data_IF_258247854692
#
_entry.id   IF_258247854692
#
_cell.length_a   1.000
_cell.length_b   1.000
_cell.length_c   1.000
_cell.angle_alpha   90.00
_cell.angle_beta   90.00
_cell.angle_gamma   90.00
#
_symmetry.space_group_name_H-M   'P 1'
#
loop_
_entity.id
_entity.type
_entity.pdbx_description
1 polymer ?
#
# COMPACT_ATOMS: atom_id res chain seq x y z
N UNK A 1 -29.21 -57.81 -58.55
CA UNK A 1 -30.17 -57.23 -58.07
C UNK A 1 -30.19 -57.02 -56.40
N UNK A 2 -29.75 -56.89 -55.68
CA UNK A 2 -29.25 -56.13 -54.17
C UNK A 2 -28.44 -55.00 -53.79
N UNK A 3 -28.76 -53.88 -53.39
CA UNK A 3 -28.44 -53.22 -52.37
C UNK A 3 -27.08 -53.37 -51.95
N UNK A 4 -26.05 -52.58 -51.08
CA UNK A 4 -25.87 -52.46 -49.91
C UNK A 4 -24.93 -50.88 -50.29
N UNK A 5 -25.60 -50.23 -49.18
CA UNK A 5 -25.52 -48.50 -48.97
C UNK A 5 -24.20 -48.84 -48.07
N UNK A 6 -22.90 -48.88 -47.95
CA UNK A 6 -22.17 -48.43 -47.16
C UNK A 6 -22.51 -46.71 -46.59
N UNK A 7 -22.47 -46.45 -45.41
CA UNK A 7 -23.17 -45.39 -44.78
C UNK A 7 -21.72 -45.41 -43.96
N UNK A 8 -21.66 -44.44 -44.30
CA UNK A 8 -19.34 -43.83 -43.70
C UNK A 8 -20.38 -43.06 -42.39
N UNK A 9 -20.50 -43.45 -41.25
CA UNK A 9 -20.46 -42.68 -40.03
C UNK A 9 -19.37 -41.82 -39.65
N UNK A 10 -19.18 -40.39 -40.05
CA UNK A 10 -18.14 -39.77 -39.97
C UNK A 10 -18.33 -39.70 -38.06
N UNK A 11 -17.49 -39.83 -37.36
CA UNK A 11 -17.14 -39.35 -36.29
C UNK A 11 -17.04 -38.08 -36.03
N UNK A 12 -17.40 -37.47 -35.95
CA UNK A 12 -17.48 -35.75 -35.56
C UNK A 12 -16.96 -35.81 -34.12
N UNK A 13 -15.93 -35.79 -34.02
CA UNK A 13 -14.88 -35.15 -32.10
C UNK A 13 -15.72 -34.03 -31.61
N UNK A 14 -16.24 -33.75 -30.81
CA UNK A 14 -16.98 -32.32 -30.10
C UNK A 14 -15.65 -31.60 -29.94
N UNK A 15 -15.40 -30.34 -30.99
CA UNK A 15 -14.39 -29.30 -31.14
C UNK A 15 -14.87 -28.73 -29.93
N UNK A 16 -13.69 -28.83 -28.82
CA UNK A 16 -13.27 -28.27 -27.20
C UNK A 16 -13.37 -26.87 -27.45
N UNK A 17 -14.55 -25.94 -27.30
CA UNK A 17 -14.40 -24.91 -27.58
C UNK A 17 -13.79 -24.03 -26.58
N UNK A 18 -12.65 -22.98 -27.13
CA UNK A 18 -11.70 -23.22 -26.55
C UNK A 18 -12.62 -21.84 -25.68
N UNK A 19 -12.27 -21.83 -23.93
CA UNK A 19 -12.81 -20.35 -23.65
C UNK A 19 -12.52 -19.50 -23.79
N UNK A 20 -12.80 -18.17 -23.23
CA UNK A 20 -12.06 -16.49 -24.08
C UNK A 20 -11.16 -16.49 -23.01
N UNK A 21 -11.21 -17.08 -21.94
CA UNK A 21 -10.68 -16.44 -20.60
C UNK A 21 -9.58 -17.83 -20.45
N UNK A 22 -8.32 -17.16 -19.68
CA UNK A 22 -7.09 -17.81 -19.67
C UNK A 22 -7.63 -19.09 -18.38
N UNK A 23 -6.73 -20.30 -18.42
CA UNK A 23 -7.27 -21.49 -17.33
C UNK A 23 -6.90 -20.63 -15.80
N UNK A 24 -8.09 -20.83 -15.01
CA UNK A 24 -7.53 -20.25 -13.42
C UNK A 24 -7.40 -21.61 -12.56
N UNK A 25 -6.60 -21.12 -11.30
CA UNK A 25 -6.48 -22.18 -10.17
C UNK A 25 -7.12 -22.34 -9.44
N UNK A 26 -7.78 -23.37 -9.10
CA UNK A 26 -8.56 -24.35 -8.57
C UNK A 26 -8.75 -23.33 -7.09
N UNK A 27 -10.10 -23.23 -6.17
CA UNK A 27 -10.04 -22.59 -5.21
C UNK A 27 -9.00 -23.51 -4.48
N UNK A 28 -8.93 -24.82 -3.73
CA UNK A 28 -7.82 -25.21 -3.00
C UNK A 28 -6.16 -25.44 -3.65
N UNK A 29 -6.07 -24.93 -4.91
CA UNK A 29 -5.05 -24.54 -4.97
C UNK A 29 -4.17 -22.64 -4.37
N UNK A 30 -5.38 -22.02 -4.77
CA UNK A 30 -4.80 -20.67 -4.41
C UNK A 30 -5.08 -20.46 -2.86
N UNK A 31 -6.18 -21.08 -2.06
CA UNK A 31 -5.56 -21.22 -0.63
C UNK A 31 -4.45 -22.01 -0.30
N UNK A 32 -3.44 -22.93 -0.71
CA UNK A 32 -2.26 -23.20 -0.49
C UNK A 32 -1.19 -22.72 -1.04
N UNK A 33 -1.36 -21.59 -2.00
CA UNK A 33 -0.32 -20.76 -2.65
C UNK A 33 0.07 -19.44 -1.36
N UNK A 34 -1.21 -19.10 -0.40
CA UNK A 34 -1.69 -18.39 0.60
C UNK A 34 -1.28 -18.84 2.16
N UNK A 35 -0.66 -19.88 2.11
CA UNK A 35 -0.67 -20.40 3.70
C UNK A 35 0.90 -19.83 3.67
N UNK A 36 0.52 -20.13 5.47
CA UNK A 36 1.92 -19.24 6.00
C UNK A 36 1.80 -19.88 7.45
N UNK A 37 2.77 -19.99 8.56
CA UNK A 37 2.58 -20.49 9.80
C UNK A 37 1.30 -19.82 10.64
N UNK A 38 0.94 -21.12 10.89
CA UNK A 38 -0.85 -20.59 11.84
C UNK A 38 0.20 -20.03 13.10
N UNK A 39 -0.75 -18.69 13.43
CA UNK A 39 -0.74 -17.87 14.48
C UNK A 39 -0.72 -18.85 16.14
N UNK A 40 0.09 -18.18 16.73
CA UNK A 40 0.06 -19.14 18.57
C UNK A 40 -1.25 -18.29 19.06
N UNK A 41 -1.56 -17.17 18.66
CA UNK A 41 -2.51 -16.22 19.49
C UNK A 41 -4.09 -15.60 18.25
N UNK A 42 -4.93 -16.31 19.05
CA UNK A 42 -6.13 -15.85 18.17
C UNK A 42 -7.14 -14.56 18.52
N UNK A 43 -7.83 -13.88 17.70
CA UNK A 43 -8.24 -13.45 18.17
C UNK A 43 -9.90 -12.83 17.43
N UNK A 44 -11.09 -12.62 17.95
CA UNK A 44 -12.50 -12.99 17.25
C UNK A 44 -12.44 -11.36 16.36
N UNK A 45 -13.15 -11.90 15.13
CA UNK A 45 -13.64 -10.61 14.40
C UNK A 45 -15.03 -10.78 14.26
N UNK A 46 -15.34 -9.20 15.20
CA UNK A 46 -16.06 -8.93 15.66
C UNK A 46 -17.27 -7.91 14.65
N UNK A 47 -16.67 -7.30 13.44
CA UNK A 47 -17.08 -6.72 12.33
C UNK A 47 -15.97 -6.37 11.30
N UNK A 48 -16.35 -6.42 10.11
CA UNK A 48 -16.41 -6.22 8.63
C UNK A 48 -16.84 -4.92 7.97
N UNK A 49 -15.65 -3.78 8.28
CA UNK A 49 -15.69 -2.26 7.51
C UNK A 49 -16.03 -2.40 6.34
N UNK A 50 -15.30 -2.84 5.45
CA UNK A 50 -15.01 -3.33 4.31
C UNK A 50 -14.04 -4.09 3.47
N UNK A 51 -13.52 -4.60 2.62
CA UNK A 51 -12.30 -5.15 2.09
C UNK A 51 -11.53 -5.70 2.84
N UNK A 52 -10.63 -4.36 3.41
CA UNK A 52 -8.99 -4.36 3.79
C UNK A 52 -9.27 -3.63 5.44
N UNK A 53 -10.52 -3.57 6.09
CA UNK A 53 -10.77 -3.22 6.91
C UNK A 53 -11.61 -3.78 8.64
N UNK A 54 -11.49 -4.41 9.33
CA UNK A 54 -12.21 -5.17 9.87
C UNK A 54 -11.73 -5.08 11.46
N UNK A 55 -12.64 -5.22 12.25
CA UNK A 55 -12.87 -4.86 13.94
C UNK A 55 -12.13 -6.72 14.50
N UNK A 56 -11.85 -6.52 15.47
CA UNK A 56 -11.58 -7.73 16.58
C UNK A 56 -11.96 -7.48 17.89
N UNK A 57 -11.88 -8.34 18.55
CA UNK A 57 -11.67 -8.25 20.43
C UNK A 57 -10.29 -8.49 20.74
N UNK A 58 -9.48 -7.53 21.22
CA UNK A 58 -8.20 -7.75 21.85
C UNK A 58 -8.50 -7.61 23.68
N UNK A 59 -8.71 -8.19 24.46
CA UNK A 59 -7.92 -7.39 25.46
C UNK A 59 -9.62 -6.84 26.40
N UNK A 60 -10.82 -7.35 25.90
CA UNK A 60 -12.01 -6.70 26.13
C UNK A 60 -12.23 -5.65 25.75
N UNK A 61 -11.63 -5.13 24.15
CA UNK A 61 -11.69 -4.08 23.49
C UNK A 61 -11.75 -4.36 22.28
N UNK A 62 -12.58 -3.50 21.25
CA UNK A 62 -12.64 -3.10 20.09
C UNK A 62 -11.35 -2.66 19.48
N UNK A 63 -10.76 -3.71 18.66
CA UNK A 63 -9.81 -2.67 17.92
C UNK A 63 -9.70 -2.67 16.60
N UNK A 64 -9.05 -1.81 15.73
CA UNK A 64 -10.00 -1.52 14.23
C UNK A 64 -8.78 -1.68 13.48
N UNK A 65 -8.28 -2.81 13.19
CA UNK A 65 -7.39 -3.27 11.68
C UNK A 65 -7.60 -2.60 10.36
N UNK A 66 -6.15 -2.07 9.82
CA UNK A 66 -6.20 -1.92 8.52
C UNK A 66 -5.09 -2.59 8.19
N UNK A 67 -5.60 -3.49 7.02
CA UNK A 67 -4.66 -4.60 6.42
C UNK A 67 -3.92 -3.92 5.88
N UNK A 68 -2.55 -4.20 6.40
CA UNK A 68 -1.49 -3.76 5.22
C UNK A 68 -1.11 -4.63 3.80
N UNK A 69 -0.50 -4.27 3.05
CA UNK A 69 0.00 -4.35 1.67
C UNK A 69 -1.34 -4.67 0.59
N UNK A 70 -2.59 -4.21 0.97
CA UNK A 70 -3.86 -4.48 0.53
C UNK A 70 -4.54 -3.23 0.29
N UNK A 71 -5.53 -2.96 -0.76
CA UNK A 71 -5.80 -1.64 -0.73
C UNK A 71 -7.48 -1.71 -2.14
N UNK A 72 -8.28 -2.72 -1.15
CA UNK A 72 -9.43 -2.80 -2.02
C UNK A 72 -10.44 -1.81 -2.64
N UNK A 73 -10.74 -1.64 -3.94
CA UNK A 73 -12.00 -0.46 -4.41
C UNK A 73 -12.81 -0.52 -3.40
N UNK A 74 -13.03 0.96 -3.55
CA UNK A 74 -14.33 1.94 -2.59
C UNK A 74 -15.22 1.32 -2.53
N UNK A 75 -16.19 1.23 -1.51
CA UNK A 75 -17.89 0.27 -1.98
C UNK A 75 -18.66 1.80 -2.13
N UNK A 76 -19.88 1.87 -2.61
CA UNK A 76 -20.59 2.99 -2.38
C UNK A 76 -20.84 3.38 -1.29
N UNK A 77 -20.31 4.95 -0.78
CA UNK A 77 -20.53 5.61 0.40
C UNK A 77 -21.59 7.09 -0.27
N UNK A 78 -22.04 7.23 0.61
CA UNK A 78 -23.02 8.45 0.91
C UNK A 78 -22.12 10.25 0.74
N UNK A 79 -21.10 10.06 0.64
CA UNK A 79 -20.10 11.39 0.22
C UNK A 79 -19.36 10.83 -1.42
N UNK A 80 -19.51 10.18 -2.00
CA UNK A 80 -19.16 9.82 -3.29
C UNK A 80 -18.12 9.47 -3.29
N UNK A 81 -17.10 9.88 -3.92
CA UNK A 81 -15.38 9.24 -4.60
C UNK A 81 -14.45 9.89 -3.71
N UNK A 82 -13.81 9.43 -3.05
CA UNK A 82 -12.97 9.62 -2.37
C UNK A 82 -11.54 10.06 -3.06
N UNK A 83 -11.89 10.36 -4.46
CA UNK A 83 -10.58 11.05 -5.29
C UNK A 83 -11.10 10.67 -6.87
N UNK A 84 -10.25 11.35 -7.60
CA UNK A 84 -10.50 10.98 -9.21
C UNK A 84 -10.21 9.13 -9.04
N UNK A 85 -8.95 9.35 -8.51
CA UNK A 85 -8.36 7.67 -8.83
C UNK A 85 -8.73 7.03 -7.42
N UNK A 86 -9.37 6.53 -6.54
CA UNK A 86 -10.24 6.41 -5.51
C UNK A 86 -11.61 6.46 -6.26
N UNK A 87 -12.57 6.31 -7.05
CA UNK A 87 -13.65 6.31 -6.84
C UNK A 87 -14.93 5.23 -6.40
N UNK A 88 -15.77 5.70 -6.13
CA UNK A 88 -16.76 4.36 -5.54
C UNK A 88 -17.07 3.37 -6.38
N UNK A 89 -16.80 2.01 -6.49
CA UNK A 89 -16.88 1.03 -7.51
C UNK A 89 -17.38 -0.30 -7.75
N UNK A 90 -18.52 -0.54 -8.44
CA UNK A 90 -19.68 -1.90 -8.10
C UNK A 90 -18.70 -3.15 -7.92
N UNK A 91 -17.00 -3.16 -8.23
CA UNK A 91 -16.29 -4.03 -7.31
C UNK A 91 -16.08 -4.07 -6.05
N UNK A 92 -15.79 -2.57 -5.51
CA UNK A 92 -15.66 -2.35 -3.73
C UNK A 92 -16.55 -2.58 -3.18
N UNK A 93 -17.90 -2.89 -3.62
CA UNK A 93 -19.12 -3.45 -2.93
C UNK A 93 -18.95 -5.03 -2.51
N UNK A 94 -18.20 -5.66 -3.96
CA UNK A 94 -18.36 -7.05 -3.96
C UNK A 94 -17.31 -7.48 -2.87
N UNK A 95 -15.81 -6.75 -3.04
CA UNK A 95 -14.57 -6.87 -2.04
C UNK A 95 -15.38 -6.99 -0.53
N UNK A 96 -16.51 -6.17 -0.23
CA UNK A 96 -17.00 -5.59 1.13
C UNK A 96 -17.58 -6.85 1.84
N UNK A 97 -18.34 -7.12 0.37
CA UNK A 97 -19.08 -8.76 0.62
C UNK A 97 -18.39 -9.71 1.05
N UNK A 98 -17.30 -10.29 0.31
CA UNK A 98 -16.45 -11.28 0.16
C UNK A 98 -15.52 -11.47 1.17
N UNK A 99 -15.58 -10.21 2.33
CA UNK A 99 -14.73 -10.16 3.24
C UNK A 99 -15.90 -10.49 4.20
N UNK A 100 -17.13 -9.87 4.67
CA UNK A 100 -18.39 -10.54 5.61
C UNK A 100 -18.46 -11.88 5.02
N UNK A 101 -18.44 -12.53 3.94
CA UNK A 101 -18.56 -13.74 3.65
C UNK A 101 -17.47 -14.69 4.35
N UNK A 102 -16.23 -14.12 4.11
CA UNK A 102 -15.32 -14.90 5.13
C UNK A 102 -14.85 -14.60 6.24
N UNK A 103 -15.34 -13.48 7.07
CA UNK A 103 -15.26 -13.34 8.26
C UNK A 103 -16.56 -13.48 9.34
N UNK A 104 -17.62 -13.01 8.66
CA UNK A 104 -18.46 -13.32 9.50
C UNK A 104 -19.39 -14.50 9.64
N UNK A 105 -19.99 -14.74 10.74
CA UNK A 105 -20.62 -16.29 10.75
C UNK A 105 -21.94 -16.50 9.68
N UNK A 106 -22.15 -17.75 9.11
CA UNK A 106 -23.33 -17.45 8.17
C UNK A 106 -24.50 -18.02 8.74
N UNK A 107 -24.40 -18.39 9.88
CA UNK A 107 -25.52 -19.04 10.77
C UNK A 107 -25.13 -19.19 12.08
N UNK A 108 -26.28 -18.93 12.90
CA UNK A 108 -26.19 -18.98 14.48
C UNK A 108 -25.21 -20.23 14.86
N UNK A 109 -25.26 -21.74 14.26
CA UNK A 109 -24.19 -22.65 14.50
C UNK A 109 -22.90 -22.61 14.14
N UNK A 110 -22.53 -21.87 13.20
CA UNK A 110 -20.80 -21.06 12.65
C UNK A 110 -20.60 -20.16 13.76
N UNK A 111 -19.44 -20.87 14.80
CA UNK A 111 -18.75 -20.27 15.67
C UNK A 111 -17.93 -18.91 14.85
N UNK A 112 -17.81 -17.41 15.86
CA UNK A 112 -17.26 -16.33 15.35
C UNK A 112 -15.79 -16.66 14.38
N UNK A 113 -15.42 -16.44 13.72
CA UNK A 113 -13.80 -16.68 13.05
C UNK A 113 -12.88 -15.95 13.85
N UNK A 114 -11.74 -16.63 14.22
CA UNK A 114 -10.66 -15.65 14.63
C UNK A 114 -9.81 -16.03 14.48
N UNK A 115 -8.77 -14.91 14.49
CA UNK A 115 -7.25 -14.66 13.45
C UNK A 115 -6.26 -14.48 14.13
N UNK A 116 -4.87 -14.32 13.48
CA UNK A 116 -4.10 -14.14 14.33
C UNK A 116 -3.35 -12.67 13.56
N UNK A 117 -2.43 -12.07 14.06
CA UNK A 117 -1.99 -10.63 13.46
C UNK A 117 -0.47 -10.92 13.38
N UNK A 118 -0.23 -10.66 12.36
CA UNK A 118 1.25 -10.50 11.66
C UNK A 118 2.29 -9.04 11.24
N UNK A 119 2.80 -7.80 12.36
CA UNK A 119 3.86 -7.01 12.39
C UNK A 119 4.93 -7.18 11.54
N UNK A 120 5.32 -6.09 10.67
CA UNK A 120 6.60 -5.76 10.08
C UNK A 120 7.58 -6.10 11.47
N UNK A 121 8.55 -6.69 11.36
CA UNK A 121 9.71 -6.84 12.20
C UNK A 121 8.66 -7.18 13.66
N UNK A 122 8.01 -7.47 13.86
CA UNK A 122 6.89 -7.55 15.08
C UNK A 122 6.86 -6.43 15.68
N UNK A 123 6.71 -5.89 15.32
CA UNK A 123 6.02 -4.23 16.12
C UNK A 123 4.91 -3.79 15.51
N UNK A 124 4.32 -3.62 16.41
CA UNK A 124 2.88 -3.26 16.53
C UNK A 124 3.04 -1.54 15.74
N UNK A 125 2.06 -0.77 14.96
CA UNK A 125 2.15 0.24 14.64
C UNK A 125 0.83 0.55 14.17
N UNK A 126 0.55 2.02 14.58
CA UNK A 126 -0.72 2.41 14.06
C UNK A 126 -0.82 3.98 12.70
N UNK A 127 -1.70 3.87 12.02
CA UNK A 127 -1.89 4.80 11.17
C UNK A 127 -2.50 6.17 12.28
N UNK A 128 -2.57 7.36 11.16
CA UNK A 128 -3.28 8.46 11.40
C UNK A 128 -4.39 8.32 12.21
N UNK A 129 -5.35 7.23 11.77
CA UNK A 129 -6.86 7.17 12.14
C UNK A 129 -6.64 6.32 13.75
N UNK A 130 -5.60 6.01 13.89
CA UNK A 130 -5.27 4.96 15.35
C UNK A 130 -5.64 3.98 14.74
N UNK A 131 -5.73 3.38 13.93
CA UNK A 131 -6.10 1.36 13.25
C UNK A 131 -4.42 1.04 13.54
N UNK A 132 -4.85 -0.11 14.08
CA UNK A 132 -3.43 -1.34 13.88
C UNK A 132 -3.14 -1.53 12.43
N UNK A 133 -1.72 -2.00 11.89
CA UNK A 133 -1.60 -1.73 10.72
C UNK A 133 -0.81 -3.60 10.96
N UNK A 134 -1.32 -4.19 10.02
CA UNK A 134 -1.29 -5.78 10.14
C UNK A 134 -1.64 -6.43 9.22
N UNK A 135 -1.01 -7.43 8.99
CA UNK A 135 -1.37 -8.89 8.15
C UNK A 135 -2.38 -9.42 8.83
N UNK A 136 -3.51 -10.35 8.68
CA UNK A 136 -3.99 -11.27 9.35
C UNK A 136 -4.33 -12.67 8.66
N UNK A 137 -3.67 -13.82 9.29
CA UNK A 137 -4.36 -15.02 8.97
C UNK A 137 -5.25 -15.90 9.99
N UNK A 138 -5.58 -16.47 9.24
CA UNK A 138 -6.42 -17.30 9.84
C UNK A 138 -5.87 -18.53 10.82
N UNK A 139 -7.09 -18.99 11.58
CA UNK A 139 -6.34 -20.44 12.82
C UNK A 139 -5.47 -21.71 12.05
N UNK A 140 -5.70 -22.05 10.10
CA UNK A 140 -5.41 -22.64 9.91
C UNK A 140 -4.35 -22.39 8.95
N UNK A 141 -3.99 -21.03 9.47
CA UNK A 141 -2.28 -20.07 8.50
C UNK A 141 -2.43 -19.64 7.03
N UNK A 142 -3.88 -19.37 6.63
CA UNK A 142 -4.07 -19.06 5.51
C UNK A 142 -4.25 -17.12 6.06
N UNK A 143 -2.77 -16.95 4.77
CA UNK A 143 -2.97 -15.11 5.01
C UNK A 143 -3.97 -14.43 4.08
N UNK A 144 -4.62 -14.02 4.48
CA UNK A 144 -5.89 -13.05 4.30
C UNK A 144 -5.47 -12.07 3.35
N UNK A 145 -4.39 -11.52 3.66
CA UNK A 145 -3.87 -10.14 2.76
C UNK A 145 -3.53 -10.72 1.57
N UNK A 146 -2.37 -11.70 1.51
CA UNK A 146 -2.00 -12.33 0.28
C UNK A 146 -3.25 -13.12 -0.52
N UNK A 147 -4.69 -13.35 0.26
CA UNK A 147 -5.42 -14.37 -0.40
C UNK A 147 -5.89 -13.08 -1.54
N UNK A 148 -6.29 -11.96 -0.75
CA UNK A 148 -6.79 -11.08 -1.61
C UNK A 148 -6.32 -10.52 -2.90
N UNK A 149 -5.22 -10.01 -2.62
CA UNK A 149 -4.05 -9.93 -3.97
C UNK A 149 -4.40 -11.29 -5.11
N UNK A 150 -4.47 -12.56 -4.56
CA UNK A 150 -4.12 -13.56 -5.35
C UNK A 150 -5.31 -13.65 -5.74
N UNK A 151 -6.68 -13.45 -5.34
CA UNK A 151 -7.57 -13.46 -5.80
C UNK A 151 -8.56 -12.22 -7.08
N UNK A 152 -7.69 -10.99 -6.55
CA UNK A 152 -7.70 -10.09 -7.37
C UNK A 152 -8.66 -9.32 -6.74
N UNK A 153 -9.02 -9.26 -5.51
CA UNK A 153 -9.96 -8.35 -4.85
C UNK A 153 -9.34 -6.86 -4.10
N UNK A 154 -7.87 -6.96 -4.04
CA UNK A 154 -6.93 -5.91 -4.01
C UNK A 154 -5.85 -6.08 -5.23
N UNK A 155 -5.17 -4.87 -5.26
CA UNK A 155 -4.03 -4.91 -6.50
C UNK A 155 -3.31 -4.87 -4.90
N UNK A 156 -1.76 -5.73 -5.34
CA UNK A 156 -0.52 -5.54 -4.35
C UNK A 156 -0.38 -4.02 -3.83
N UNK A 157 -0.90 -3.45 -2.85
CA UNK A 157 -0.66 -1.76 -2.38
C UNK A 157 0.80 -1.37 -1.76
N UNK A 158 1.82 -1.60 -2.17
CA UNK A 158 2.84 -1.06 -1.64
C UNK A 158 3.65 0.32 -1.95
N UNK A 159 2.07 1.73 -2.31
CA UNK A 159 2.55 2.78 -1.98
C UNK A 159 3.31 3.35 -0.64
N UNK A 160 3.41 3.05 0.28
CA UNK A 160 4.06 3.23 1.75
C UNK A 160 5.58 2.24 2.23
N UNK A 161 6.01 1.63 0.62
CA UNK A 161 7.09 0.56 0.71
C UNK A 161 6.79 -0.76 0.53
N UNK A 162 7.62 -1.42 0.12
CA UNK A 162 7.06 -3.21 0.28
C UNK A 162 6.40 -3.55 1.66
N UNK A 163 6.50 -5.18 1.64
CA UNK A 163 6.00 -5.82 2.52
C UNK A 163 7.29 -6.40 3.14
N UNK A 164 7.33 -5.79 4.32
CA UNK A 164 8.29 -6.43 5.26
C UNK A 164 8.32 -7.38 6.14
N UNK A 165 7.20 -8.68 5.54
CA UNK A 165 6.81 -10.01 6.46
C UNK A 165 7.14 -10.66 4.47
N UNK A 166 6.35 -10.78 3.69
CA UNK A 166 6.42 -11.53 2.59
C UNK A 166 6.25 -10.85 1.37
N UNK A 167 7.46 -9.65 0.99
CA UNK A 167 6.88 -9.19 -0.75
C UNK A 167 6.81 -10.16 -1.68
N UNK A 168 8.06 -11.05 -1.94
CA UNK A 168 7.92 -11.75 -3.04
C UNK A 168 6.98 -12.99 -3.39
N UNK A 169 5.78 -12.91 -2.65
CA UNK A 169 4.61 -13.80 -2.16
C UNK A 169 3.27 -12.39 -2.93
N UNK A 170 3.31 -11.31 -2.28
CA UNK A 170 2.79 -10.20 -2.85
C UNK A 170 2.82 -9.85 -4.50
N UNK A 171 4.07 -10.13 -4.68
CA UNK A 171 4.57 -9.74 -6.24
C UNK A 171 4.65 -11.28 -7.09
N UNK A 172 4.29 -12.46 -6.98
CA UNK A 172 3.96 -13.60 -7.43
C UNK A 172 2.06 -13.64 -7.15
N UNK A 173 1.67 -13.48 -6.05
CA UNK A 173 0.18 -13.41 -6.02
C UNK A 173 -0.64 -12.04 -7.39
N UNK A 174 -0.17 -11.21 -7.49
CA UNK A 174 -0.69 -10.19 -8.80
C UNK A 174 -0.23 -10.82 -9.72
N UNK A 175 1.14 -11.17 -9.71
CA UNK A 175 1.25 -11.78 -11.15
C UNK A 175 0.14 -13.04 -11.49
N UNK A 176 0.17 -13.72 -10.76
CA UNK A 176 -0.53 -14.94 -11.10
C UNK A 176 -2.53 -14.02 -11.89
N UNK A 177 -2.54 -13.10 -10.51
CA UNK A 177 -4.11 -13.03 -10.57
C UNK A 177 -4.00 -11.95 -11.99
N UNK A 178 -3.30 -11.27 -12.07
CA UNK A 178 -3.26 -10.51 -13.57
C UNK A 178 -3.43 -12.07 -14.46
N UNK A 179 -2.43 -12.35 -15.36
CA UNK A 179 -2.19 -13.75 -16.06
C UNK A 179 -3.94 -14.42 -16.48
N UNK A 180 -4.56 -14.92 -14.95
CA UNK A 180 -5.66 -15.42 -15.00
C UNK A 180 -6.82 -14.68 -15.24
N UNK A 181 -6.56 -12.76 -15.75
CA UNK A 181 -7.80 -12.02 -15.51
C UNK A 181 -8.80 -12.49 -14.88
N UNK A 182 -8.38 -11.80 -13.38
CA UNK A 182 -9.25 -12.08 -11.99
C UNK A 182 -9.81 -10.79 -11.94
N UNK A 183 -11.06 -10.65 -11.00
CA UNK A 183 -11.35 -9.29 -10.28
C UNK A 183 -11.21 -8.49 -10.56
N UNK A 184 -9.86 -7.09 -10.33
CA UNK A 184 -9.77 -5.96 -11.01
C UNK A 184 -8.83 -5.97 -12.39
N UNK A 185 -8.55 -7.96 -12.55
CA UNK A 185 -7.89 -7.38 -13.86
C UNK A 185 -8.64 -8.04 -15.09
N UNK A 186 -9.56 -8.35 -14.58
CA UNK A 186 -10.93 -8.83 -15.64
C UNK A 186 -10.73 -7.56 -16.28
N UNK A 187 -10.95 -7.29 -17.66
CA UNK A 187 -11.14 -6.35 -18.14
C UNK A 187 -12.77 -6.24 -18.25
N UNK A 188 -14.29 -6.89 -17.56
CA UNK A 188 -15.36 -6.62 -17.97
C UNK A 188 -15.40 -6.37 -16.32
N UNK A 189 -14.63 -6.44 -15.20
CA UNK A 189 -14.88 -5.69 -13.80
C UNK A 189 -14.50 -4.01 -13.96
N UNK A 190 -16.24 -3.89 -13.77
CA UNK A 190 -16.29 -2.37 -13.86
C UNK A 190 -16.62 -1.81 -15.24
N UNK A 191 -16.41 -2.74 -15.95
CA UNK A 191 -16.84 -2.18 -17.80
C UNK A 191 -17.64 -1.00 -17.66
N UNK A 192 -18.82 -1.29 -16.80
CA UNK A 192 -20.15 -0.05 -17.08
C UNK A 192 -19.83 0.68 -16.01
N UNK A 193 -18.76 0.89 -15.27
CA UNK A 193 -18.57 1.83 -14.07
C UNK A 193 -17.48 2.66 -14.23
N UNK A 194 -17.04 3.17 -12.98
CA UNK A 194 -15.54 3.77 -12.98
C UNK A 194 -14.97 3.09 -12.41
N UNK A 195 -13.76 2.87 -12.96
CA UNK A 195 -12.34 2.03 -12.46
C UNK A 195 -11.38 2.54 -12.19
N UNK A 196 -10.52 2.43 -11.08
CA UNK A 196 -9.18 2.38 -10.84
C UNK A 196 -8.14 2.83 -12.32
N UNK A 197 -7.06 4.13 -12.23
CA UNK A 197 -6.30 3.60 -13.33
C UNK A 197 -5.14 3.08 -12.81
N UNK A 198 -4.94 2.05 -12.82
CA UNK A 198 -4.10 0.59 -11.94
C UNK A 198 -2.83 0.99 -13.38
N UNK A 199 -2.80 1.20 -14.34
CA UNK A 199 -1.75 1.76 -15.31
C UNK A 199 -1.06 2.62 -14.80
N UNK A 200 -1.52 3.58 -14.13
CA UNK A 200 -0.75 4.73 -13.74
C UNK A 200 -0.27 4.66 -11.77
N UNK A 201 -1.44 3.94 -11.33
CA UNK A 201 -0.77 3.54 -10.34
C UNK A 201 -0.07 2.56 -9.95
N UNK A 202 0.18 1.67 -10.56
CA UNK A 202 1.01 0.66 -10.50
C UNK A 202 2.26 0.69 -10.07
N UNK A 203 2.78 1.99 -11.49
CA UNK A 203 4.38 1.81 -11.33
C UNK A 203 4.83 3.20 -10.69
N UNK A 204 3.71 4.18 -10.24
CA UNK A 204 4.04 4.57 -9.16
C UNK A 204 3.86 4.86 -7.30
N UNK A 205 3.53 3.49 -7.63
CA UNK A 205 3.22 2.76 -6.39
C UNK A 205 4.78 1.76 -5.85
N UNK A 206 5.03 1.57 -7.04
CA UNK A 206 6.18 1.16 -7.22
C UNK A 206 7.25 2.16 -7.17
N UNK A 207 7.29 2.84 -7.98
CA UNK A 207 8.96 3.91 -7.92
C UNK A 207 8.76 4.80 -6.70
N UNK A 208 7.85 4.61 -5.52
CA UNK A 208 7.78 5.28 -4.06
C UNK A 208 8.22 4.07 -3.36
N UNK A 209 8.16 2.64 -3.67
CA UNK A 209 8.02 1.57 -2.62
C UNK A 209 10.03 1.46 -2.98
N UNK A 210 10.68 1.55 -4.48
CA UNK A 210 12.02 1.48 -4.28
C UNK A 210 12.43 2.37 -3.45
N UNK A 211 12.03 3.99 -3.72
CA UNK A 211 12.61 5.15 -2.99
C UNK A 211 12.65 4.82 -1.51
N UNK A 212 11.41 4.17 -0.76
CA UNK A 212 11.36 3.97 0.61
C UNK A 212 12.29 2.76 0.85
N UNK A 213 12.55 1.30 0.47
CA UNK A 213 13.42 0.30 0.29
C UNK A 213 14.89 0.83 0.13
N UNK A 214 15.13 0.88 -0.90
CA UNK A 214 16.49 2.20 -1.11
C UNK A 214 17.00 2.72 0.24
N UNK A 215 16.23 3.63 0.78
CA UNK A 215 16.55 4.42 1.95
C UNK A 215 16.10 3.55 3.81
N UNK A 216 15.33 2.40 3.48
CA UNK A 216 15.64 1.69 4.82
C UNK A 216 17.06 0.81 4.59
N UNK A 217 17.04 0.76 3.81
CA UNK A 217 18.75 0.02 3.93
C UNK A 217 20.04 1.12 4.19
N UNK A 218 19.78 2.05 3.77
CA UNK A 218 20.55 2.78 4.30
C UNK A 218 20.51 3.52 5.77
N UNK A 219 19.24 3.41 6.18
CA UNK A 219 19.04 3.82 7.53
C UNK A 219 19.25 2.45 8.26
N UNK A 220 19.22 1.58 8.02
CA UNK A 220 19.77 -0.14 8.73
C UNK A 220 21.49 0.27 8.94
N UNK A 221 22.05 0.52 7.94
CA UNK A 221 23.25 0.32 7.80
C UNK A 221 23.84 1.62 8.51
N UNK A 222 23.21 2.97 8.21
CA UNK A 222 24.08 3.94 8.93
C UNK A 222 22.33 4.96 9.64
N UNK A 223 22.22 4.26 11.14
CA UNK A 223 20.56 5.05 11.61
C UNK A 223 20.69 6.60 12.10
N UNK A 224 21.83 6.77 11.86
CA UNK A 224 21.99 8.25 12.84
C UNK A 224 22.50 9.20 11.50
N UNK A 225 22.57 8.72 10.32
CA UNK A 225 23.42 9.35 9.45
C UNK A 225 21.44 9.79 8.45
N UNK A 226 20.99 8.66 8.30
CA UNK A 226 19.73 8.96 7.17
C UNK A 226 18.38 8.68 8.57
N UNK A 227 17.92 9.71 8.16
CA UNK A 227 16.62 10.11 8.74
C UNK A 227 14.94 10.03 8.25
N UNK A 228 14.21 8.62 8.17
CA UNK A 228 12.78 9.38 7.77
C UNK A 228 12.29 9.88 8.67
N UNK A 229 11.24 11.47 7.71
CA UNK A 229 10.97 12.12 8.44
C UNK A 229 9.58 11.41 9.31
N UNK A 230 8.94 11.03 9.09
CA UNK A 230 7.93 9.73 9.39
C UNK A 230 8.17 8.79 10.71
N UNK A 231 9.37 8.49 10.78
CA UNK A 231 10.13 7.58 11.93
C UNK A 231 10.69 8.01 13.34
N UNK A 232 9.48 8.27 13.77
CA UNK A 232 9.45 9.18 15.46
C UNK A 232 10.47 8.66 16.11
N UNK A 233 10.76 7.52 16.44
CA UNK A 233 11.91 7.04 17.16
C UNK A 233 13.32 7.63 16.70
N UNK A 234 13.66 7.57 15.48
CA UNK A 234 14.74 8.16 14.95
C UNK A 234 14.79 9.52 15.28
N UNK A 235 13.71 10.40 15.07
CA UNK A 235 13.58 11.70 15.46
C UNK A 235 14.08 12.08 16.37
N UNK A 236 13.45 11.37 17.37
CA UNK A 236 14.08 11.53 18.99
C UNK A 236 15.16 11.11 18.91
N UNK A 237 15.74 10.29 19.07
CA UNK A 237 17.15 9.54 18.90
C UNK A 237 18.09 11.06 18.14
N UNK A 238 17.90 11.51 17.26
CA UNK A 238 18.81 12.40 16.23
C UNK A 238 18.60 13.90 17.03
N UNK A 239 17.11 14.15 18.04
CA UNK A 239 16.69 15.32 18.43
C UNK A 239 18.12 15.27 19.65
N UNK A 240 18.02 13.97 20.70
CA UNK A 240 19.19 14.22 21.93
C UNK A 240 20.32 14.64 21.28
N UNK A 241 20.79 13.29 20.18
CA UNK A 241 22.07 13.84 19.42
C UNK A 241 22.68 15.10 19.48
N UNK A 242 21.88 16.23 19.13
CA UNK A 242 21.95 17.15 19.15
C UNK A 242 21.95 17.83 17.45
N UNK A 243 22.94 18.40 17.31
CA UNK A 243 23.55 19.58 15.91
C UNK A 243 24.16 18.58 15.50
N UNK A 244 23.68 18.10 14.03
CA UNK A 244 24.74 16.65 13.52
C UNK A 244 24.03 16.71 11.89
N UNK A 245 25.21 15.84 10.95
CA UNK A 245 24.49 16.25 10.18
C UNK A 245 23.82 14.60 9.48
N UNK A 246 22.83 15.02 8.78
CA UNK A 246 21.94 13.83 8.33
C UNK A 246 21.46 13.82 6.23
N UNK A 247 21.13 12.57 6.52
CA UNK A 247 19.88 13.00 5.19
C UNK A 247 18.44 12.38 5.26
N UNK A 248 17.80 13.18 5.03
CA UNK A 248 16.59 12.59 5.42
C UNK A 248 15.53 12.33 4.61
N UNK A 249 15.06 11.49 4.73
CA UNK A 249 13.46 10.95 3.63
C UNK A 249 12.11 11.64 4.08
N UNK A 250 11.58 12.47 3.30
CA UNK A 250 9.83 12.90 3.35
C UNK A 250 9.37 13.25 1.90
N UNK A 251 7.84 13.56 2.36
CA UNK A 251 7.20 14.05 1.69
C UNK A 251 7.53 15.35 2.09
N UNK A 252 6.67 16.70 0.81
CA UNK A 252 6.66 17.67 1.02
C UNK A 252 4.77 17.73 1.45
N UNK A 253 4.56 18.40 3.07
CA UNK A 253 3.39 18.60 3.42
C UNK A 253 3.27 19.90 3.24
N UNK A 254 4.21 21.07 3.26
CA UNK A 254 3.81 22.38 2.64
C UNK A 254 4.71 23.30 2.39
N UNK A 255 4.78 24.33 1.85
CA UNK A 255 5.67 25.27 1.50
C UNK A 255 5.21 26.33 2.14
N UNK A 256 5.86 27.29 2.57
CA UNK A 256 5.45 28.95 3.16
C UNK A 256 6.26 29.73 2.92
N UNK A 257 5.68 31.18 2.45
CA UNK A 257 6.65 32.21 2.42
C UNK A 257 7.00 32.90 3.90
N UNK A 258 8.14 33.31 4.33
CA UNK A 258 8.83 34.39 5.74
C UNK A 258 8.71 35.43 4.74
N UNK A 259 8.92 36.47 6.38
CA UNK A 259 8.72 37.89 6.16
C UNK A 259 10.08 38.27 5.46
N UNK A 260 10.95 37.65 6.09
CA UNK A 260 12.09 38.25 5.21
C UNK A 260 12.50 38.03 3.49
N UNK A 261 11.56 37.13 3.37
CA UNK A 261 11.50 36.79 1.70
C UNK A 261 12.07 35.24 1.13
N UNK A 262 12.56 35.15 2.61
CA UNK A 262 12.58 33.38 2.34
C UNK A 262 11.61 33.04 2.53
N UNK A 263 11.56 31.21 2.40
CA UNK A 263 10.37 30.09 2.65
C UNK A 263 10.88 28.94 3.60
N UNK A 264 9.92 28.27 3.85
CA UNK A 264 10.21 27.31 4.96
C UNK A 264 9.70 25.83 3.88
N UNK A 265 9.84 24.70 4.19
CA UNK A 265 9.45 23.27 3.27
C UNK A 265 9.43 23.04 4.69
N UNK A 266 8.19 22.29 5.11
CA UNK A 266 7.43 21.58 5.78
C UNK A 266 7.61 19.87 5.40
N UNK A 267 8.45 19.14 5.75
CA UNK A 267 8.56 17.76 5.42
C UNK A 267 7.38 16.99 6.64
N UNK A 268 6.21 16.17 5.63
CA UNK A 268 5.49 15.16 6.40
C UNK A 268 5.62 14.75 7.35
N UNK A 269 5.19 14.74 8.73
CA UNK A 269 5.11 13.85 10.05
C UNK A 269 4.26 13.41 10.53
N UNK A 270 4.36 12.57 12.00
CA UNK A 270 3.51 12.23 12.37
C UNK A 270 3.21 13.47 13.95
N UNK A 271 4.50 13.67 14.61
CA UNK A 271 4.16 14.84 15.08
C UNK A 271 4.79 16.06 15.15
N UNK A 272 3.79 17.05 15.63
CA UNK A 272 3.74 18.32 15.33
C UNK A 272 5.63 19.06 15.80
N UNK A 273 5.93 18.45 16.87
CA UNK A 273 7.22 18.99 17.22
C UNK A 273 8.40 18.55 16.85
N UNK A 274 8.26 17.39 16.08
CA UNK A 274 9.50 16.78 15.33
C UNK A 274 9.55 16.80 14.04
N UNK A 275 8.12 16.89 13.49
CA UNK A 275 8.14 17.64 11.86
C UNK A 275 9.45 18.54 11.51
N UNK A 276 10.05 18.17 9.99
CA UNK A 276 10.98 18.74 9.65
C UNK A 276 10.78 19.70 9.00
N UNK A 277 11.24 21.00 9.65
CA UNK A 277 11.44 22.20 8.87
C UNK A 277 12.51 22.99 8.15
N UNK A 278 12.54 23.09 6.54
CA UNK A 278 14.23 23.16 5.58
C UNK A 278 13.68 24.29 5.25
N UNK A 279 14.17 25.70 6.14
CA UNK A 279 14.59 27.19 5.79
C UNK A 279 14.90 27.00 4.45
N UNK A 280 14.91 28.07 3.23
CA UNK A 280 15.62 28.41 2.16
C UNK A 280 15.36 30.18 2.49
N UNK A 281 17.10 30.84 2.33
CA UNK A 281 17.14 32.29 2.42
C UNK A 281 16.54 32.77 1.00
N UNK A 282 16.06 34.07 1.42
CA UNK A 282 15.63 34.60 0.34
C UNK A 282 16.44 34.91 -0.73
N UNK A 283 17.66 34.40 -0.96
CA UNK A 283 18.70 34.94 -1.85
C UNK A 283 18.34 33.59 -2.51
N UNK A 284 18.15 32.09 -2.19
CA UNK A 284 17.99 30.95 -2.55
C UNK A 284 16.70 30.44 -3.30
N UNK A 285 15.91 31.23 -3.03
CA UNK A 285 14.35 31.15 -3.72
C UNK A 285 14.21 31.14 -4.83
N UNK A 286 14.78 31.81 -5.80
CA UNK A 286 15.00 31.76 -7.19
C UNK A 286 15.92 30.41 -7.63
N UNK A 287 16.61 30.25 -6.83
CA UNK A 287 17.33 28.75 -7.43
C UNK A 287 16.75 27.36 -7.25
N UNK A 288 16.37 27.32 -5.97
CA UNK A 288 14.76 26.42 -5.59
C UNK A 288 13.65 26.13 -6.12
N UNK A 289 13.62 27.18 -7.47
CA UNK A 289 12.16 27.28 -8.23
C UNK A 289 12.39 25.89 -9.55
N UNK A 290 14.04 25.60 -9.75
CA UNK A 290 14.15 24.41 -10.53
C UNK A 290 13.96 22.96 -10.06
N UNK A 291 13.79 22.78 -8.82
CA UNK A 291 13.04 21.83 -7.50
C UNK A 291 11.59 21.47 -7.81
N UNK A 292 10.94 22.17 -8.92
CA UNK A 292 9.54 22.42 -8.67
C UNK A 292 9.07 21.40 -7.46
N UNK A 293 9.42 22.25 -6.35
CA UNK A 293 8.39 21.69 -4.89
C UNK A 293 7.30 21.47 -5.23
N UNK A 294 6.28 22.03 -5.37
CA UNK A 294 5.08 22.17 -5.11
C UNK A 294 4.60 20.96 -5.82
N UNK A 295 5.18 21.30 -7.43
CA UNK A 295 4.79 19.98 -8.59
C UNK A 295 5.56 18.82 -8.34
N UNK A 296 6.10 18.57 -7.33
CA UNK A 296 6.32 17.26 -6.48
C UNK A 296 5.82 16.38 -5.89
N UNK A 297 4.75 17.02 -4.88
CA UNK A 297 3.12 16.63 -4.50
C UNK A 297 2.79 16.12 -5.32
N UNK A 298 2.40 16.26 -6.13
CA UNK A 298 1.05 15.52 -7.43
C UNK A 298 1.32 14.32 -7.71
N UNK A 299 0.35 13.32 -7.43
CA UNK A 299 0.38 12.05 -7.51
C UNK A 299 1.05 11.51 -8.83
N UNK A 300 1.63 10.20 -9.18
CA UNK A 300 2.31 9.57 -10.45
C UNK A 300 3.40 10.17 -10.75
N UNK A 301 3.95 11.24 -9.83
CA UNK A 301 5.23 11.50 -9.99
C UNK A 301 6.25 11.11 -8.63
N UNK A 302 7.55 10.96 -8.66
CA UNK A 302 8.53 10.34 -7.49
C UNK A 302 7.81 11.77 -6.44
N UNK A 303 6.84 11.60 -4.95
CA UNK A 303 6.90 12.28 -4.45
C UNK A 303 8.27 12.17 -2.99
N UNK A 304 8.73 11.51 -2.90
CA UNK A 304 9.90 11.54 -1.92
C UNK A 304 11.16 12.04 -2.13
N UNK A 305 11.71 12.80 -0.98
CA UNK A 305 13.02 13.88 -1.51
C UNK A 305 14.00 13.13 -0.73
N UNK A 306 15.27 12.87 -0.85
CA UNK A 306 16.12 12.61 0.32
C UNK A 306 17.27 14.46 0.00
N UNK A 307 16.75 14.83 1.43
CA UNK A 307 17.34 15.91 1.55
C UNK A 307 18.96 16.10 2.70
N UNK A 308 19.93 16.75 2.49
CA UNK A 308 21.03 16.49 3.24
C UNK A 308 21.05 17.58 3.87
N UNK A 309 21.52 17.91 5.01
CA UNK A 309 21.84 19.04 6.20
C UNK A 309 21.98 18.92 7.38
N UNK A 310 22.14 19.75 8.24
CA UNK A 310 22.59 19.77 9.55
C UNK A 310 21.23 19.67 10.35
N UNK A 311 20.65 18.88 10.98
CA UNK A 311 19.53 18.51 11.76
C UNK A 311 19.88 18.96 13.01
N UNK A 312 18.59 20.26 13.35
CA UNK A 312 18.98 20.75 15.42
C UNK A 312 17.39 21.24 15.33
N UNK A 313 17.22 21.18 16.91
CA UNK A 313 15.98 21.81 17.06
C UNK A 313 16.15 23.01 16.47
N UNK A 314 14.74 23.70 16.45
CA UNK A 314 14.02 24.75 16.19
C UNK A 314 12.93 25.78 17.12
N UNK A 315 12.85 26.63 16.96
CA UNK A 315 11.77 27.50 17.36
C UNK A 315 10.69 26.82 17.64
N UNK A 316 10.26 26.06 16.82
CA UNK A 316 8.86 25.18 16.79
C UNK A 316 8.46 23.58 16.55
N UNK A 317 9.72 23.17 15.67
CA UNK A 317 10.07 21.61 15.77
C UNK A 317 11.49 21.67 15.52
N UNK A 318 12.10 20.53 14.83
CA UNK A 318 12.96 20.32 14.07
C UNK A 318 13.55 20.80 12.57
N UNK A 319 14.55 21.65 12.57
CA UNK A 319 15.18 22.18 11.46
C UNK A 319 15.97 21.35 10.76
N UNK A 320 15.98 21.31 9.64
CA UNK A 320 17.40 20.89 7.95
C UNK A 320 17.94 22.21 8.18
N UNK A 321 18.97 22.36 8.30
CA UNK A 321 19.70 23.83 7.62
C UNK A 321 21.37 23.26 7.38
N UNK A 322 21.93 24.33 6.63
CA UNK A 322 22.71 23.63 5.77
C UNK A 322 22.20 23.36 4.35
N UNK A 323 21.60 23.69 3.95
CA UNK A 323 20.52 22.83 2.75
C UNK A 323 20.86 23.54 1.54
N UNK A 324 21.83 23.44 0.81
CA UNK A 324 22.22 24.44 -0.87
C UNK A 324 20.94 23.30 -1.93
N UNK A 325 20.94 23.68 -2.87
CA UNK A 325 20.07 23.28 -3.91
C UNK A 325 20.76 21.70 -4.26
N UNK A 326 21.64 21.42 -4.45
CA UNK A 326 22.45 20.16 -4.87
C UNK A 326 22.35 19.56 -3.39
N UNK A 327 22.07 19.59 -1.90
CA UNK A 327 21.52 18.40 -1.42
C UNK A 327 19.80 17.90 -1.20
N UNK A 328 19.31 18.75 -1.82
CA UNK A 328 18.04 18.11 -2.99
C UNK A 328 18.12 16.95 -3.49
N UNK A 329 17.63 16.02 -3.72
CA UNK A 329 17.51 15.06 -4.49
C UNK A 329 16.38 13.95 -4.56
N UNK A 330 15.16 13.74 -5.43
CA UNK A 330 14.61 13.04 -5.90
C UNK A 330 14.87 11.80 -5.32
N UNK A 331 14.05 11.26 -4.32
CA UNK A 331 14.46 9.78 -3.74
C UNK A 331 14.88 8.63 -4.87
N UNK A 332 14.20 8.81 -6.05
CA UNK A 332 13.82 7.76 -7.71
C UNK A 332 13.47 5.95 -7.22
N UNK A 333 13.23 5.85 -8.17
CA UNK A 333 13.20 6.10 -9.26
C UNK A 333 11.76 7.47 -9.86
N UNK A 334 11.62 7.93 -10.89
CA UNK A 334 10.80 8.47 -11.05
C UNK A 334 9.59 7.05 -11.28
N UNK A 335 8.28 7.48 -11.65
CA UNK A 335 7.26 6.30 -12.14
C UNK A 335 7.80 6.55 -13.28
N UNK A 336 7.66 4.70 -14.08
CA UNK A 336 7.60 4.52 -15.41
C UNK A 336 6.35 5.49 -15.88
N UNK A 337 6.43 6.32 -17.11
CA UNK A 337 5.44 5.80 -18.38
C UNK A 337 5.01 4.71 -18.70
N UNK A 338 4.02 4.01 -19.02
CA UNK A 338 3.51 2.82 -19.95
C UNK A 338 3.69 3.62 -21.23
#
# INVERSE_FOLDING_TARGET
MMLTLLALAALVTPTQSQTPYPERASDQQVLRECVTEAPKVLYEVKRVVDGDTIWIEREGKLEKLRLLSVDTEEKFMKGGDLSEYKPSTRYGDQCTGWAQGFFMPRSADEGPVRVGLRFPGGVEARDIYGRLLCQVVTEQGIDFNLLLVRRGLSPYFNKYGNSRICHQDFVAAQAAAQKEQIGIWDPKTNEAGKHRPYDRLLPWWEARAQAIDSFRAQAEAKPEEFIDSENLAALEAAKEKGPHRVTVLGTIAKVFDENDGGKTVLLRGSDKKLSIRVPIAARDVAAMEKLDLLGSMAEFRQNYWTITGTLAEGSRSLELRDVSLENWKPAGPEPKSK
#
